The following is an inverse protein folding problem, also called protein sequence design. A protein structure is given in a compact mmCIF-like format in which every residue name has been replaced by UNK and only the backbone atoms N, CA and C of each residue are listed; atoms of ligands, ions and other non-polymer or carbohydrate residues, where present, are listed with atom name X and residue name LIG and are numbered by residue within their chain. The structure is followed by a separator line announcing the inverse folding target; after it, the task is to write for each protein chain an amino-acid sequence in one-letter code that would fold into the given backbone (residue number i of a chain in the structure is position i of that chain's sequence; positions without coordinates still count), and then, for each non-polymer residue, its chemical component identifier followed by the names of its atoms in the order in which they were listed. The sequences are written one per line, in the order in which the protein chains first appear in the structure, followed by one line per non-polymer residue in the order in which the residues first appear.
data_IF_308327798233
#
_entry.id   IF_308327798233
#
_cell.length_a   1.000
_cell.length_b   1.000
_cell.length_c   1.000
_cell.angle_alpha   90.00
_cell.angle_beta   90.00
_cell.angle_gamma   90.00
#
_symmetry.space_group_name_H-M   'P 1'
#
loop_
_entity.id
_entity.type
_entity.pdbx_description
1 polymer ?
#
# COMPACT_ATOMS: atom_id res chain seq x y z
N UNK A 1 -14.19 2.81 12.87
CA UNK A 1 -14.86 3.88 11.80
C UNK A 1 -15.15 3.12 11.00
N UNK A 2 -15.16 3.96 9.80
CA UNK A 2 -15.49 3.65 7.97
C UNK A 2 -14.22 4.54 7.15
N UNK A 3 -13.37 4.27 6.62
CA UNK A 3 -12.45 4.64 5.98
C UNK A 3 -12.62 4.65 4.01
N UNK A 4 -11.84 5.38 4.21
CA UNK A 4 -12.03 5.59 2.46
C UNK A 4 -10.48 5.92 1.75
N UNK A 5 -10.07 5.64 0.66
CA UNK A 5 -8.68 5.54 0.38
C UNK A 5 -8.68 5.60 -1.19
N UNK A 6 -7.85 6.34 -1.22
CA UNK A 6 -7.49 7.02 -2.75
C UNK A 6 -5.94 6.52 -2.64
N UNK A 7 -5.56 5.58 -3.21
CA UNK A 7 -4.42 5.35 -4.17
C UNK A 7 -4.13 5.82 -5.46
N UNK A 8 -2.45 6.56 -5.68
CA UNK A 8 -2.53 6.77 -6.70
C UNK A 8 -0.88 6.62 -7.20
N UNK A 9 -0.94 5.93 -8.28
CA UNK A 9 0.94 5.64 -8.91
C UNK A 9 1.58 6.49 -8.66
N UNK A 10 2.64 6.59 -8.19
CA UNK A 10 3.64 7.67 -8.52
C UNK A 10 4.88 7.43 -9.67
N UNK A 11 5.08 6.14 -10.17
CA UNK A 11 5.61 5.64 -11.06
C UNK A 11 4.26 5.27 -11.82
N UNK A 12 4.23 5.33 -13.19
CA UNK A 12 3.38 4.99 -14.06
C UNK A 12 3.95 3.93 -15.24
N UNK A 13 5.07 4.05 -14.85
CA UNK A 13 6.01 3.29 -15.98
C UNK A 13 5.52 1.36 -16.05
N UNK A 14 4.85 0.94 -17.04
CA UNK A 14 4.40 -0.55 -16.84
C UNK A 14 5.97 -1.57 -16.62
N UNK A 15 7.21 -1.55 -17.09
CA UNK A 15 8.18 -2.15 -16.71
C UNK A 15 8.91 -1.32 -15.43
N UNK A 16 9.22 -1.35 -14.37
CA UNK A 16 10.02 -0.48 -13.63
C UNK A 16 10.13 -1.71 -12.31
N UNK A 17 11.64 -1.58 -11.74
CA UNK A 17 12.46 -2.33 -10.84
C UNK A 17 11.79 -1.60 -9.03
N UNK A 18 10.89 -0.48 -9.20
CA UNK A 18 10.80 -0.69 -7.99
C UNK A 18 9.24 0.27 -8.38
N UNK A 19 7.88 -0.54 -7.75
CA UNK A 19 6.63 -0.09 -7.21
C UNK A 19 6.44 1.27 -6.04
N UNK A 20 6.27 2.42 -6.37
CA UNK A 20 5.61 3.06 -5.67
C UNK A 20 4.37 4.17 -5.85
N UNK A 21 4.19 4.21 -4.27
CA UNK A 21 2.52 4.07 -4.66
C UNK A 21 2.18 5.43 -3.28
N UNK A 22 1.33 6.31 -3.68
CA UNK A 22 0.84 7.59 -2.30
C UNK A 22 -0.56 6.65 -1.97
N UNK A 23 -0.69 6.63 -1.14
CA UNK A 23 -2.18 6.53 -0.25
C UNK A 23 -2.64 7.85 0.26
N UNK A 24 -3.84 8.27 0.65
CA UNK A 24 -4.61 9.08 1.21
C UNK A 24 -6.01 8.92 1.73
N UNK A 25 -5.73 8.08 3.11
CA UNK A 25 -6.39 7.38 4.19
C UNK A 25 -7.56 8.93 4.40
N UNK A 26 -8.72 8.37 3.92
CA UNK A 26 -9.74 9.64 5.11
C UNK A 26 -10.84 8.84 6.21
N UNK A 27 -10.51 9.10 6.90
CA UNK A 27 -12.46 8.53 8.14
C UNK A 27 -13.42 9.15 7.89
N UNK A 28 -14.27 9.06 6.90
CA UNK A 28 -15.35 9.29 6.96
C UNK A 28 -16.43 8.95 8.22
N UNK A 29 -16.23 8.41 9.06
CA UNK A 29 -16.85 8.50 10.05
C UNK A 29 -17.37 9.16 10.85
N UNK A 30 -17.76 9.24 12.36
CA UNK A 30 -17.82 10.36 12.95
C UNK A 30 -17.20 10.03 14.45
N UNK A 31 -16.24 8.57 14.53
CA UNK A 31 -15.33 8.60 15.37
C UNK A 31 -14.24 8.21 14.91
N UNK A 32 -13.09 8.73 15.83
CA UNK A 32 -11.82 8.09 15.67
C UNK A 32 -11.17 7.03 15.56
N UNK A 33 -10.31 6.80 14.81
CA UNK A 33 -9.59 5.46 14.06
C UNK A 33 -8.53 5.25 14.52
N UNK A 34 -7.92 4.09 15.41
CA UNK A 34 -6.77 4.21 15.55
C UNK A 34 -5.88 3.33 14.51
N UNK A 35 -5.02 4.02 14.14
CA UNK A 35 -4.05 3.23 13.05
C UNK A 35 -3.03 2.34 13.06
N UNK A 36 -3.03 1.62 14.38
CA UNK A 36 -2.47 0.11 14.66
C UNK A 36 -3.66 -0.73 14.20
N UNK A 37 -5.24 0.03 13.81
CA UNK A 37 -5.93 -1.32 13.49
C UNK A 37 -6.14 -1.08 12.22
N UNK A 38 -5.73 -0.38 10.85
CA UNK A 38 -5.45 -0.28 9.82
C UNK A 38 -4.43 -0.79 9.46
N UNK A 39 -4.84 -1.25 8.04
CA UNK A 39 -4.34 -2.20 7.20
C UNK A 39 -4.39 -2.29 5.44
N UNK A 40 -4.02 -1.44 5.15
CA UNK A 40 -4.26 -1.06 3.26
C UNK A 40 -3.47 -2.39 2.93
N UNK A 41 -4.01 -2.77 1.46
CA UNK A 41 -3.46 -3.90 1.01
C UNK A 41 -3.72 -3.35 -0.56
N UNK A 42 -2.37 -3.32 -1.39
CA UNK A 42 -1.98 -2.75 -2.82
C UNK A 42 -1.54 -4.34 -3.55
N UNK A 43 -2.18 -4.81 -4.11
CA UNK A 43 -2.78 -5.91 -5.09
C UNK A 43 -1.90 -5.93 -6.60
N UNK A 44 -1.38 -6.92 -6.59
CA UNK A 44 -0.18 -7.10 -7.58
C UNK A 44 0.18 -8.48 -8.16
N UNK A 45 1.28 -8.49 -9.07
CA UNK A 45 1.49 -9.83 -9.83
C UNK A 45 3.08 -9.62 -9.26
N UNK A 46 3.74 -10.69 -8.97
CA UNK A 46 5.56 -10.34 -7.93
C UNK A 46 6.26 -10.39 -9.57
N UNK A 47 5.54 -10.95 -10.18
CA UNK A 47 6.56 -11.29 -11.81
C UNK A 47 7.82 -11.93 -11.02
N UNK A 48 7.96 -12.92 -10.38
CA UNK A 48 9.06 -14.27 -9.81
C UNK A 48 9.01 -14.28 -7.91
N UNK A 49 9.94 -14.99 -7.52
CA UNK A 49 10.01 -15.17 -6.11
C UNK A 49 10.71 -14.76 -5.32
N UNK A 50 11.11 -13.49 -5.35
CA UNK A 50 12.69 -12.70 -4.91
C UNK A 50 12.03 -12.17 -4.18
N UNK A 51 12.92 -11.63 -2.85
CA UNK A 51 12.02 -11.44 -1.52
C UNK A 51 12.17 -10.05 -1.62
N UNK A 52 11.28 -9.24 -1.07
CA UNK A 52 11.15 -7.75 -1.43
C UNK A 52 11.33 -6.95 0.04
N UNK A 53 11.72 -5.71 -0.51
CA UNK A 53 11.93 -4.47 0.34
C UNK A 53 11.29 -3.59 0.28
N UNK A 54 10.87 -2.71 1.76
CA UNK A 54 10.02 -1.83 1.55
C UNK A 54 10.31 -0.92 2.31
N UNK A 55 9.76 0.54 1.55
CA UNK A 55 10.20 1.77 2.10
C UNK A 55 8.58 2.61 2.54
N UNK A 56 8.78 3.29 3.24
CA UNK A 56 7.88 4.54 3.47
C UNK A 56 8.64 5.41 3.83
N UNK A 57 8.95 6.17 2.16
CA UNK A 57 9.32 7.91 2.20
C UNK A 57 8.99 8.78 2.68
N UNK A 58 7.57 8.27 2.86
CA UNK A 58 6.73 9.56 3.44
C UNK A 58 5.62 9.37 4.03
N UNK A 59 4.94 10.07 5.25
CA UNK A 59 3.62 9.80 5.77
C UNK A 59 3.35 11.16 7.04
N UNK A 60 2.02 11.76 7.03
CA UNK A 60 1.64 12.29 8.00
C UNK A 60 1.48 11.72 9.65
N UNK A 61 1.33 10.51 9.64
CA UNK A 61 1.66 9.68 10.91
C UNK A 61 3.64 9.07 11.06
N UNK A 62 3.98 9.87 10.22
CA UNK A 62 5.46 9.44 10.17
C UNK A 62 5.94 8.40 10.41
N UNK A 63 7.15 8.47 9.28
CA UNK A 63 7.49 7.52 8.39
C UNK A 63 7.95 5.86 8.82
N UNK A 64 8.84 6.32 9.91
CA UNK A 64 8.93 5.25 10.75
C UNK A 64 7.76 4.62 11.73
N UNK A 65 6.68 4.57 11.69
CA UNK A 65 5.47 4.37 11.84
C UNK A 65 4.74 3.14 11.09
N UNK A 66 5.36 3.28 9.87
CA UNK A 66 4.16 2.49 8.55
C UNK A 66 5.11 1.21 8.60
N UNK A 67 4.46 0.14 8.51
CA UNK A 67 5.33 -1.04 8.05
C UNK A 67 4.53 -1.61 7.04
N UNK A 68 5.38 -2.36 6.43
CA UNK A 68 5.00 -3.04 4.90
C UNK A 68 5.45 -4.56 5.14
N UNK A 69 4.27 -5.47 4.95
CA UNK A 69 4.59 -7.16 4.49
C UNK A 69 4.45 -7.52 3.26
N UNK A 70 4.79 -8.25 2.42
CA UNK A 70 4.49 -8.78 1.34
C UNK A 70 4.07 -10.52 1.52
N UNK A 71 2.39 -10.78 1.26
CA UNK A 71 1.81 -11.33 1.37
C UNK A 71 1.33 -12.36 0.24
N UNK A 72 1.76 -13.72 0.01
CA UNK A 72 1.52 -14.13 -1.03
C UNK A 72 0.43 -14.93 -1.02
N UNK A 73 -1.23 -14.81 -2.11
CA UNK A 73 -2.07 -15.28 -2.17
C UNK A 73 -2.33 -16.47 -2.37
N UNK A 74 -3.31 -17.14 -1.08
CA UNK A 74 -3.27 -18.61 -0.97
C UNK A 74 -4.14 -19.17 -2.57
N UNK A 75 -5.00 -18.30 -3.00
CA UNK A 75 -5.42 -18.06 -4.23
C UNK A 75 -5.35 -17.36 -5.44
N UNK A 76 -4.47 -16.82 -5.85
CA UNK A 76 -3.94 -16.31 -7.26
C UNK A 76 -5.14 -15.61 -7.90
N UNK A 77 -5.22 -14.78 -8.43
CA UNK A 77 -6.15 -14.19 -9.46
C UNK A 77 -5.74 -13.51 -10.49
N UNK A 78 -6.66 -13.16 -11.76
CA UNK A 78 -6.08 -12.54 -12.56
C UNK A 78 -5.62 -10.96 -12.09
N UNK A 79 -3.87 -10.99 -12.36
CA UNK A 79 -3.30 -9.62 -11.81
C UNK A 79 -2.86 -9.64 -10.39
N UNK A 80 -3.19 -10.63 -9.60
CA UNK A 80 -3.19 -10.43 -8.30
C UNK A 80 -2.67 -11.92 -7.51
N UNK A 81 -1.28 -12.37 -7.69
CA UNK A 81 -0.26 -13.15 -6.94
C UNK A 81 -0.11 -12.77 -5.28
N UNK A 82 0.14 -11.47 -4.64
CA UNK A 82 0.50 -10.69 -4.02
C UNK A 82 0.13 -9.53 -4.12
N UNK A 83 0.46 -9.41 -2.23
CA UNK A 83 -0.13 -7.91 -1.59
C UNK A 83 1.05 -7.48 -0.97
N UNK A 84 0.89 -6.51 -0.93
CA UNK A 84 1.48 -5.40 -0.22
C UNK A 84 0.63 -4.75 1.09
N UNK A 85 0.98 -5.48 2.25
CA UNK A 85 0.14 -4.71 3.37
C UNK A 85 0.91 -3.87 4.27
N UNK A 86 0.51 -3.39 3.94
CA UNK A 86 0.78 -1.51 4.76
C UNK A 86 -0.11 -1.46 5.85
N UNK A 87 0.68 -1.67 7.02
CA UNK A 87 0.37 -1.21 8.51
C UNK A 87 0.91 -0.23 9.28
N UNK A 88 0.34 0.17 10.50
CA UNK A 88 1.12 0.88 11.14
C UNK A 88 1.27 0.40 12.86
N UNK A 89 2.20 0.96 13.33
CA UNK A 89 2.57 0.64 14.41
C UNK A 89 1.82 1.45 15.91
N UNK A 90 1.35 1.43 16.86
CA UNK A 90 1.10 2.00 18.03
C UNK A 90 1.26 3.36 18.38
N UNK A 91 2.76 3.99 17.60
CA UNK A 91 3.16 5.16 17.84
C UNK A 91 2.50 6.04 17.09
N UNK A 92 2.26 5.69 15.42
CA UNK A 92 1.00 6.12 14.63
C UNK A 92 0.24 6.92 15.03
N UNK A 93 -0.75 6.79 16.33
CA UNK A 93 -2.24 7.36 16.48
C UNK A 93 -3.09 7.38 16.09
N UNK A 94 -3.86 8.54 15.92
CA UNK A 94 -5.43 8.29 15.17
C UNK A 94 -5.73 9.18 14.23
N UNK A 95 -6.70 8.76 13.25
CA UNK A 95 -7.36 9.61 12.64
C UNK A 95 -8.47 9.55 13.04
N UNK A 96 -8.66 11.76 13.16
CA UNK A 96 -9.95 11.97 13.92
C UNK A 96 -10.84 11.90 12.29
N UNK A 97 -12.15 12.08 13.29
CA UNK A 97 -13.56 12.07 12.02
C UNK A 97 -13.06 13.24 11.18
N UNK A 98 -13.12 12.93 9.62
CA UNK A 98 -12.75 13.87 8.38
C UNK A 98 -11.75 13.80 8.49
N UNK A 99 -10.72 13.24 9.11
CA UNK A 99 -9.39 13.91 8.80
C UNK A 99 -8.66 12.91 7.63
N UNK A 100 -7.49 13.16 6.78
CA UNK A 100 -6.89 12.41 5.62
C UNK A 100 -5.53 12.57 6.39
N UNK A 101 -5.01 11.15 6.20
CA UNK A 101 -3.15 11.14 6.30
C UNK A 101 -2.95 10.42 5.28
N UNK A 102 -1.56 10.87 5.08
CA UNK A 102 -0.82 10.41 3.19
C UNK A 102 -0.16 9.32 3.98
N UNK A 103 0.29 8.75 3.10
CA UNK A 103 1.14 7.62 3.04
C UNK A 103 1.83 7.05 1.52
N UNK A 104 3.26 7.66 1.54
CA UNK A 104 3.75 7.47 0.33
C UNK A 104 5.04 6.29 0.93
N UNK A 105 4.51 5.29 -0.35
CA UNK A 105 5.47 3.73 -0.04
C UNK A 105 6.10 3.61 -1.26
N UNK A 106 7.78 2.59 -1.07
CA UNK A 106 7.99 2.34 -2.48
C UNK A 106 8.60 0.84 -2.08
N UNK A 107 8.31 -0.11 -3.08
CA UNK A 107 9.10 -1.49 -2.67
C UNK A 107 9.54 -1.89 -3.88
N UNK A 108 10.42 -2.90 -3.94
CA UNK A 108 11.17 -3.67 -4.86
C UNK A 108 11.92 -5.07 -4.27
N UNK A 109 12.26 -5.70 -5.65
CA UNK A 109 13.19 -6.60 -5.23
C UNK A 109 14.29 -6.54 -4.71
N UNK A 110 14.84 -7.66 -4.22
CA UNK A 110 15.66 -7.51 -3.51
C UNK A 110 17.41 -7.76 -4.94
N UNK A 111 17.01 -8.14 -5.89
CA UNK A 111 17.71 -8.37 -6.85
C UNK A 111 17.80 -7.02 -8.01
N UNK A 112 16.99 -6.14 -7.68
CA UNK A 112 16.17 -5.06 -8.54
C UNK A 112 15.59 -5.35 -10.16
N UNK A 113 15.28 -6.64 -10.16
CA UNK A 113 14.63 -7.53 -11.38
C UNK A 113 13.33 -6.40 -11.73
N UNK A 114 12.54 -6.11 -12.31
CA UNK A 114 11.64 -5.76 -13.05
C UNK A 114 10.32 -5.88 -12.29
N UNK A 115 9.75 -5.31 -12.49
CA UNK A 115 7.82 -5.69 -12.07
C UNK A 115 7.20 -5.27 -13.63
N UNK A 116 6.03 -5.76 -13.88
CA UNK A 116 5.19 -5.16 -14.64
C UNK A 116 3.91 -4.85 -14.04
N UNK A 117 4.17 -3.60 -14.02
CA UNK A 117 2.58 -2.75 -13.60
C UNK A 117 1.80 -3.20 -14.44
N UNK A 118 1.44 -3.36 -15.38
CA UNK A 118 0.53 -3.37 -16.49
C UNK A 118 -0.25 -4.82 -16.61
N UNK A 119 0.34 -5.66 -15.82
CA UNK A 119 -0.61 -6.95 -15.31
C UNK A 119 -1.45 -6.47 -13.86
N UNK A 120 -1.29 -5.75 -13.42
CA UNK A 120 -1.11 -5.65 -11.65
C UNK A 120 -2.70 -5.26 -11.31
N UNK A 121 -3.14 -5.65 -10.55
CA UNK A 121 -4.77 -5.47 -9.95
C UNK A 121 -5.18 -4.02 -9.28
N UNK A 122 -3.97 -3.30 -8.33
CA UNK A 122 -4.16 -1.96 -8.15
C UNK A 122 -3.60 -1.01 -9.00
N UNK A 123 -2.93 -1.42 -9.94
CA UNK A 123 -2.32 -0.12 -10.51
C UNK A 123 -2.95 0.78 -11.64
N UNK A 124 -2.71 1.70 -10.87
CA UNK A 124 -3.76 2.81 -11.21
C UNK A 124 -5.33 2.66 -11.24
N UNK A 125 -5.88 2.41 -10.34
CA UNK A 125 -7.29 1.56 -10.41
C UNK A 125 -7.11 1.83 -8.04
N UNK A 126 -7.41 2.95 -7.85
CA UNK A 126 -7.66 3.01 -6.26
C UNK A 126 -8.93 2.13 -6.06
N UNK A 127 -9.94 1.72 -6.62
CA UNK A 127 -11.06 0.97 -6.16
C UNK A 127 -10.70 -0.23 -5.77
N UNK A 128 -9.05 -1.09 -6.64
CA UNK A 128 -8.55 -2.09 -6.25
C UNK A 128 -7.60 -2.09 -4.86
N UNK A 129 -7.67 -1.21 -4.07
CA UNK A 129 -6.82 -0.72 -2.98
C UNK A 129 -8.48 -0.88 -1.53
N UNK A 130 -7.76 -2.15 -0.84
CA UNK A 130 -8.42 -2.38 0.45
C UNK A 130 -7.80 -1.55 1.75
N UNK A 131 -8.98 -1.28 2.45
CA UNK A 131 -8.68 -0.87 4.24
C UNK A 131 -9.34 -1.22 5.26
#
# INVERSE_FOLDING_TARGET
GKLSVQATSINSQTSTNGISVKFDITNTGSSAVNLSDVKLRYYYTEDGSQSQNFWCDWSSAGSGNVTGTFVKMATPVTGADTYCEVGFNSAAGSIAANQTIQVQIRFSKNDWSNYDQSNDYSFGNSSNVTA
#
